data_IF_116828362553
#
_entry.id   IF_116828362553
#
_cell.length_a   1.000
_cell.length_b   1.000
_cell.length_c   1.000
_cell.angle_alpha   90.00
_cell.angle_beta   90.00
_cell.angle_gamma   90.00
#
_symmetry.space_group_name_H-M   'P 1'
#
loop_
_entity.id
_entity.type
_entity.pdbx_description
1 polymer ?
#
# COMPACT_ATOMS: atom_id res chain seq x y z
N UNK A 1 -30.66 -3.12 2.87
CA UNK A 1 -31.32 -2.37 1.61
C UNK A 1 -30.20 -1.17 1.66
N UNK A 2 -29.74 -0.24 2.36
CA UNK A 2 -28.86 0.86 1.76
C UNK A 2 -27.31 0.08 1.33
N UNK A 3 -26.65 -0.40 2.84
CA UNK A 3 -25.75 -1.45 2.17
C UNK A 3 -25.21 -2.35 1.06
N UNK A 4 -26.74 -3.10 0.74
CA UNK A 4 -26.27 -4.18 -0.09
C UNK A 4 -26.07 -3.46 -1.72
N UNK A 5 -27.15 -2.21 -2.02
CA UNK A 5 -26.97 -1.52 -2.81
C UNK A 5 -25.20 -0.64 -3.07
N UNK A 6 -24.47 -0.23 -2.23
CA UNK A 6 -23.19 0.50 -1.79
C UNK A 6 -22.00 -0.65 -2.52
N UNK A 7 -22.57 -1.90 -1.71
CA UNK A 7 -21.60 -2.91 -2.07
C UNK A 7 -21.48 -3.70 -3.67
N UNK A 8 -22.84 -3.49 -3.87
CA UNK A 8 -23.16 -3.78 -5.84
C UNK A 8 -22.68 -3.18 -6.57
N UNK A 9 -22.78 -2.05 -6.07
CA UNK A 9 -22.27 -0.65 -7.09
C UNK A 9 -20.48 -0.87 -7.19
N UNK A 10 -20.27 -0.95 -6.15
CA UNK A 10 -18.85 -1.31 -5.46
C UNK A 10 -18.26 -2.20 -6.48
N UNK A 11 -19.17 -3.87 -6.53
CA UNK A 11 -18.53 -4.66 -7.31
C UNK A 11 -18.51 -4.54 -8.65
N UNK A 12 -19.82 -3.57 -8.95
CA UNK A 12 -19.61 -3.28 -11.14
C UNK A 12 -18.45 -2.93 -11.57
N UNK A 13 -18.03 -1.53 -10.43
CA UNK A 13 -17.11 -0.51 -11.23
C UNK A 13 -15.93 -1.70 -11.10
N UNK A 14 -15.53 -2.32 -10.03
CA UNK A 14 -14.27 -3.13 -9.98
C UNK A 14 -14.39 -3.99 -11.13
N UNK A 15 -14.46 -4.83 -11.61
CA UNK A 15 -15.08 -5.56 -12.63
C UNK A 15 -14.79 -5.12 -14.25
N UNK A 16 -15.01 -3.95 -14.31
CA UNK A 16 -15.06 -3.03 -15.88
C UNK A 16 -13.28 -3.05 -16.19
N UNK A 17 -12.44 -3.02 -15.20
CA UNK A 17 -11.42 -2.26 -15.35
C UNK A 17 -10.49 -3.62 -15.74
N UNK A 18 -10.78 -4.57 -15.59
CA UNK A 18 -9.47 -5.69 -15.53
C UNK A 18 -8.35 -5.76 -16.22
N UNK A 19 -8.68 -5.68 -18.43
CA UNK A 19 -7.77 -5.94 -19.28
C UNK A 19 -6.84 -4.88 -18.99
N UNK A 20 -7.15 -3.68 -19.53
CA UNK A 20 -6.11 -2.43 -19.24
C UNK A 20 -5.10 -2.58 -18.46
N UNK A 21 -5.60 -2.63 -17.33
CA UNK A 21 -4.76 -2.37 -15.99
C UNK A 21 -3.82 -3.28 -15.40
N UNK A 22 -3.51 -4.45 -16.24
CA UNK A 22 -2.35 -5.36 -15.88
C UNK A 22 -1.51 -4.60 -16.96
N UNK A 23 -0.95 -4.26 -17.68
CA UNK A 23 0.26 -3.39 -17.95
C UNK A 23 0.71 -1.84 -17.32
N UNK A 24 -0.49 -1.03 -17.17
CA UNK A 24 -0.93 -0.31 -16.20
C UNK A 24 0.05 -0.45 -14.93
N UNK A 25 -0.37 -2.13 -14.10
CA UNK A 25 0.11 -2.12 -13.27
C UNK A 25 1.38 -2.35 -13.28
N UNK A 26 2.09 -3.24 -14.05
CA UNK A 26 3.65 -3.56 -13.92
C UNK A 26 4.12 -1.92 -13.88
N UNK A 27 4.18 -0.69 -14.44
CA UNK A 27 4.79 0.50 -14.81
C UNK A 27 4.35 1.44 -13.59
N UNK A 28 3.30 1.02 -12.96
CA UNK A 28 2.71 1.76 -11.49
C UNK A 28 3.78 1.23 -10.37
N UNK A 29 3.44 -0.07 -10.64
CA UNK A 29 4.56 -1.06 -9.47
C UNK A 29 5.91 -0.74 -9.50
N UNK A 30 6.46 -0.68 -10.33
CA UNK A 30 7.90 -0.33 -10.70
C UNK A 30 7.94 0.96 -10.16
N UNK A 31 7.07 2.41 -10.50
CA UNK A 31 6.83 3.96 -10.06
C UNK A 31 6.86 3.87 -8.63
N UNK A 32 5.77 2.91 -7.83
CA UNK A 32 5.50 3.31 -6.56
C UNK A 32 7.00 2.37 -5.90
N UNK A 33 7.45 1.35 -6.42
CA UNK A 33 8.55 1.46 -5.56
C UNK A 33 9.87 1.92 -5.59
N UNK A 34 10.21 2.95 -6.86
CA UNK A 34 11.27 3.91 -6.63
C UNK A 34 10.78 4.84 -5.92
N UNK A 35 9.59 5.32 -6.00
CA UNK A 35 8.88 6.33 -4.69
C UNK A 35 9.28 5.96 -3.52
N UNK A 36 8.74 4.69 -3.43
CA UNK A 36 9.23 4.13 -1.79
C UNK A 36 10.68 4.04 -1.17
N UNK A 37 11.79 3.79 -2.51
CA UNK A 37 13.46 3.93 -1.95
C UNK A 37 13.83 5.83 -2.20
N UNK A 38 12.63 6.59 -2.23
CA UNK A 38 13.13 7.68 -2.03
C UNK A 38 12.46 8.23 -0.55
N UNK A 39 11.17 8.01 -0.46
CA UNK A 39 10.25 7.93 1.40
C UNK A 39 11.60 7.15 2.07
N UNK A 40 12.16 6.05 1.72
CA UNK A 40 13.02 5.53 2.59
C UNK A 40 14.08 6.17 2.97
N UNK A 41 14.76 6.86 1.83
CA UNK A 41 16.62 7.45 1.86
C UNK A 41 15.62 8.90 2.99
N UNK A 42 14.49 9.40 2.47
CA UNK A 42 14.16 10.69 3.16
C UNK A 42 14.09 10.62 4.61
N UNK A 43 13.42 9.57 4.96
CA UNK A 43 13.02 9.22 6.15
C UNK A 43 14.66 8.69 7.04
N UNK A 44 15.39 8.17 6.17
CA UNK A 44 16.20 7.37 7.01
C UNK A 44 17.57 9.02 7.55
N UNK A 45 17.67 9.77 6.16
CA UNK A 45 18.33 11.07 5.98
C UNK A 45 18.02 11.90 7.17
N UNK A 46 16.18 11.86 7.55
CA UNK A 46 16.09 13.17 8.72
C UNK A 46 15.50 11.84 10.08
N UNK A 47 15.73 11.25 10.25
CA UNK A 47 15.81 10.27 11.44
C UNK A 47 16.67 10.70 13.07
N UNK A 48 15.85 11.51 13.22
CA UNK A 48 16.60 11.98 14.61
C UNK A 48 17.45 11.12 15.83
N UNK A 49 18.17 11.31 16.40
CA UNK A 49 19.09 10.36 17.20
C UNK A 49 18.31 9.82 18.76
N UNK A 50 18.80 8.32 18.70
CA UNK A 50 18.54 8.08 19.79
C UNK A 50 16.79 7.12 19.69
N UNK A 51 15.81 6.36 20.33
CA UNK A 51 14.91 5.35 19.92
C UNK A 51 14.22 5.47 19.03
N UNK A 52 13.86 6.71 18.28
CA UNK A 52 13.11 6.97 17.36
C UNK A 52 13.65 7.37 16.39
N UNK A 53 14.61 7.36 15.84
CA UNK A 53 15.34 7.33 15.37
C UNK A 53 15.97 5.62 14.37
N UNK A 54 15.59 4.61 15.48
CA UNK A 54 15.83 3.35 15.38
C UNK A 54 14.62 3.39 14.89
N UNK A 55 13.42 3.92 15.14
CA UNK A 55 11.69 3.36 14.49
C UNK A 55 11.83 3.81 13.21
N UNK A 56 12.83 4.87 12.78
CA UNK A 56 12.46 5.81 11.57
C UNK A 56 13.18 4.59 10.79
N UNK A 57 14.55 4.20 11.34
CA UNK A 57 15.28 3.52 10.38
C UNK A 57 14.41 1.95 10.16
N UNK A 58 14.04 1.29 10.51
CA UNK A 58 12.98 0.39 10.50
C UNK A 58 11.89 0.67 9.50
N UNK A 59 11.03 1.59 9.90
CA UNK A 59 10.39 2.13 8.62
C UNK A 59 10.87 2.29 7.57
N UNK A 60 12.44 3.00 7.19
CA UNK A 60 12.64 2.79 5.86
C UNK A 60 12.90 1.37 5.53
N UNK A 61 13.61 0.86 6.60
CA UNK A 61 14.13 -0.56 5.91
C UNK A 61 12.63 -1.42 5.49
N UNK A 62 11.81 -1.10 5.90
CA UNK A 62 10.40 -1.61 5.18
C UNK A 62 9.86 -1.28 4.19
N UNK A 63 10.27 0.28 3.54
CA UNK A 63 10.07 0.59 2.44
C UNK A 63 10.67 0.66 1.38
N UNK A 64 12.35 -0.06 1.88
CA UNK A 64 12.94 -0.34 0.83
C UNK A 64 12.99 -1.91 0.54
N UNK A 65 12.26 -2.48 1.33
CA UNK A 65 12.32 -3.83 0.89
C UNK A 65 11.07 -4.00 0.45
N UNK A 66 9.68 -3.36 0.46
CA UNK A 66 8.74 -3.13 -0.01
C UNK A 66 8.52 -2.38 -1.64
N UNK A 67 9.63 -1.53 -1.41
CA UNK A 67 9.94 -1.00 -2.94
C UNK A 67 10.54 -2.50 -3.99
N UNK A 68 11.33 -2.99 -3.11
CA UNK A 68 12.42 -3.97 -4.07
C UNK A 68 11.30 -5.39 -4.40
N UNK A 69 10.31 -5.37 -3.23
CA UNK A 69 9.29 -6.19 -3.65
C UNK A 69 8.25 -5.81 -5.17
N UNK A 70 7.92 -4.77 -4.88
CA UNK A 70 7.11 -4.16 -6.36
C UNK A 70 7.83 -4.17 -7.51
N UNK A 71 9.26 -3.75 -7.39
CA UNK A 71 9.86 -3.69 -8.62
C UNK A 71 10.49 -5.05 -9.28
N UNK A 72 10.50 -6.05 -8.39
CA UNK A 72 10.75 -7.74 -8.66
C UNK A 72 9.18 -8.52 -8.74
N UNK A 73 8.31 -8.27 -8.45
CA UNK A 73 7.07 -9.35 -8.60
C UNK A 73 6.09 -8.79 -9.61
N UNK A 74 5.44 -9.64 -10.06
CA UNK A 74 4.71 -9.25 -11.08
C UNK A 74 3.13 -8.77 -10.50
N UNK A 75 2.57 -8.25 -11.12
CA UNK A 75 1.07 -8.00 -10.48
C UNK A 75 0.05 -9.00 -10.12
N UNK A 76 -0.45 -9.69 -10.80
CA UNK A 76 -0.96 -10.79 -10.25
C UNK A 76 -0.50 -11.68 -9.08
N UNK A 77 1.14 -11.65 -8.50
CA UNK A 77 1.85 -12.30 -7.44
C UNK A 77 1.34 -11.82 -6.26
N UNK A 78 1.65 -10.17 -6.71
CA UNK A 78 1.22 -9.57 -5.18
C UNK A 78 -0.28 -9.39 -5.35
N UNK A 79 -1.13 -9.39 -6.16
CA UNK A 79 -2.44 -9.52 -5.80
C UNK A 79 -2.46 -10.71 -4.75
N UNK A 80 -2.50 -12.23 -5.47
CA UNK A 80 -2.74 -13.20 -4.76
C UNK A 80 -2.34 -13.64 -3.17
N UNK A 81 -1.06 -12.99 -3.81
CA UNK A 81 -0.66 -12.68 -1.97
C UNK A 81 -1.34 -11.68 -0.82
N UNK A 82 -1.90 -11.26 -1.10
CA UNK A 82 -2.86 -9.67 -0.91
C UNK A 82 -3.96 -10.60 -0.59
N UNK A 83 -4.92 -10.90 -1.52
CA UNK A 83 -5.91 -12.00 -1.00
C UNK A 83 -5.66 -13.08 0.06
N UNK A 84 -4.83 -13.79 -0.34
CA UNK A 84 -4.27 -14.80 0.90
C UNK A 84 -4.08 -14.12 1.86
N UNK A 85 -3.64 -12.83 2.12
CA UNK A 85 -3.51 -12.42 3.41
C UNK A 85 -4.73 -11.88 3.99
N UNK A 86 -5.45 -11.33 3.72
CA UNK A 86 -6.94 -10.66 3.81
C UNK A 86 -7.77 -11.86 4.09
N UNK A 87 -7.56 -12.60 3.72
CA UNK A 87 -8.75 -14.16 4.12
C UNK A 87 -8.19 -14.88 5.23
N UNK A 88 -6.65 -15.14 5.52
CA UNK A 88 -6.08 -15.70 6.95
C UNK A 88 -6.25 -14.73 7.96
N UNK A 89 -6.21 -12.94 7.91
CA UNK A 89 -6.48 -12.57 8.29
C UNK A 89 -7.17 -11.11 8.76
N UNK A 90 -8.37 -11.52 8.40
CA UNK A 90 -9.59 -10.30 8.13
C UNK A 90 -9.64 -9.01 8.97
N UNK A 91 -9.44 -9.63 10.08
CA UNK A 91 -9.35 -8.29 11.17
C UNK A 91 -8.15 -7.51 11.11
N UNK A 92 -7.31 -7.80 11.13
CA UNK A 92 -5.79 -7.36 11.31
C UNK A 92 -5.75 -6.57 9.72
N UNK A 93 -5.88 -7.28 8.69
CA UNK A 93 -6.73 -6.33 7.27
C UNK A 93 -7.66 -4.87 7.43
N UNK A 94 -8.28 -5.00 8.56
CA UNK A 94 -9.38 -4.16 8.59
C UNK A 94 -8.32 -2.57 9.27
N UNK A 95 -7.94 -3.26 10.40
CA UNK A 95 -7.25 -2.09 11.02
C UNK A 95 -6.04 -1.43 10.44
N UNK A 96 -5.10 -2.59 9.43
CA UNK A 96 -4.53 -1.85 8.47
C UNK A 96 -4.85 -0.75 7.87
N UNK A 97 -5.67 -1.25 6.88
CA UNK A 97 -6.57 -0.41 6.28
C UNK A 97 -7.32 0.91 7.13
N UNK A 98 -7.46 0.52 8.11
CA UNK A 98 -7.88 1.82 9.07
C UNK A 98 -6.96 2.77 8.92
N UNK A 99 -5.71 2.16 9.54
CA UNK A 99 -4.75 3.10 9.95
C UNK A 99 -4.16 3.90 8.38
N UNK A 100 -3.70 3.16 7.61
CA UNK A 100 -3.43 3.99 6.28
C UNK A 100 -4.51 5.04 6.18
N UNK A 101 -5.57 4.84 5.64
CA UNK A 101 -6.63 6.04 5.82
C UNK A 101 -6.84 7.02 6.48
N UNK A 102 -6.48 6.74 7.88
CA UNK A 102 -6.52 7.89 8.67
C UNK A 102 -5.52 8.98 8.47
N UNK A 103 -4.41 7.55 8.05
CA UNK A 103 -3.14 8.80 8.04
C UNK A 103 -3.13 9.80 7.03
N UNK A 104 -3.75 8.80 5.76
CA UNK A 104 -4.03 9.60 4.57
C UNK A 104 -4.80 10.70 4.77
N UNK A 105 -6.01 10.58 5.63
CA UNK A 105 -6.79 11.84 5.45
C UNK A 105 -6.08 12.71 7.13
N UNK A 106 -5.49 12.49 7.43
CA UNK A 106 -5.09 13.15 8.22
C UNK A 106 -3.60 13.90 7.60
N UNK A 107 -3.09 13.39 6.24
CA UNK A 107 -1.70 14.55 5.85
C UNK A 107 -2.44 15.70 5.20
N UNK A 108 -3.60 14.58 4.25
CA UNK A 108 -4.70 15.71 2.99
C UNK A 108 -5.35 17.00 3.85
N UNK A 109 -5.68 16.51 5.26
CA UNK A 109 -6.36 17.55 5.57
C UNK A 109 -5.22 18.93 6.47
N UNK A 110 -4.17 18.71 6.35
CA UNK A 110 -3.45 19.38 7.07
C UNK A 110 -2.74 20.33 6.13
N UNK A 111 -3.25 20.39 4.66
CA UNK A 111 -2.92 21.24 3.55
C UNK A 111 -3.66 22.21 3.39
#
# INVERSE_FOLDING_TARGET
DQGEQAIDQAKAHVQEAGQEAHQRADAAMTTSGERLQDAAQTVRRNAPSGPVGDVAHRAADMMDQSATYLQRSNPTDVRDDMERSIRSSPMQSLLIGFGVGFLFGRITRGG
#
